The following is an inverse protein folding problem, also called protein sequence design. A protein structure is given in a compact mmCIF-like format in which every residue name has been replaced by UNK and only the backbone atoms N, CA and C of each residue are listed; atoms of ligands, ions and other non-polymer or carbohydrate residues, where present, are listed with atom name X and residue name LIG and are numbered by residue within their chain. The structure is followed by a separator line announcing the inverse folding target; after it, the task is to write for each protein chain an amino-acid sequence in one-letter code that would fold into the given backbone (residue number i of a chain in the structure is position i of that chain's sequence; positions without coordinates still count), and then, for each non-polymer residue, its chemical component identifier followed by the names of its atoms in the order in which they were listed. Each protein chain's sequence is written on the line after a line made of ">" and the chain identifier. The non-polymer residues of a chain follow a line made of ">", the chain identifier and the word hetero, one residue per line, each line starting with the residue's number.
data_IF_389756384051
#
_entry.id   IF_389756384051
#
_cell.length_a   1.000
_cell.length_b   1.000
_cell.length_c   1.000
_cell.angle_alpha   90.00
_cell.angle_beta   90.00
_cell.angle_gamma   90.00
#
_symmetry.space_group_name_H-M   'P 1'
#
loop_
_entity.id
_entity.type
_entity.pdbx_description
1 polymer ?
#
# COMPACT_ATOMS: atom_id res chain seq x y z
N UNK A 1 21.42 13.74 17.48
CA UNK A 1 20.47 14.61 17.66
C UNK A 1 19.02 14.36 17.79
N UNK A 2 18.20 14.36 18.44
CA UNK A 2 16.59 14.01 18.25
C UNK A 2 16.26 15.66 17.68
N UNK A 3 15.08 15.53 16.79
CA UNK A 3 14.07 16.77 16.33
C UNK A 3 13.84 17.13 17.51
N UNK A 4 13.67 16.88 18.30
CA UNK A 4 13.08 18.27 19.28
C UNK A 4 14.79 18.77 19.95
N UNK A 5 15.76 18.07 20.16
CA UNK A 5 16.62 18.86 20.71
C UNK A 5 17.49 19.68 19.59
N UNK A 6 17.31 19.96 18.05
CA UNK A 6 17.86 20.64 17.14
C UNK A 6 16.46 22.02 17.33
N UNK A 7 15.06 21.54 17.27
CA UNK A 7 14.68 22.66 17.71
C UNK A 7 14.49 23.16 18.73
N UNK A 8 15.21 22.75 19.84
CA UNK A 8 15.17 23.85 21.09
C UNK A 8 16.97 24.54 20.86
N UNK A 9 17.25 23.74 20.58
CA UNK A 9 18.60 24.45 20.30
C UNK A 9 18.60 25.97 19.03
N UNK A 10 17.90 25.77 18.18
CA UNK A 10 17.39 26.86 17.59
C UNK A 10 16.28 28.01 18.24
N UNK A 11 15.10 27.24 18.91
CA UNK A 11 14.53 28.26 19.92
C UNK A 11 15.55 29.23 20.43
N UNK A 12 16.46 28.36 21.31
CA UNK A 12 17.40 29.23 22.38
C UNK A 12 18.01 30.55 21.64
N UNK A 13 18.74 29.94 20.41
CA UNK A 13 19.34 30.66 20.00
C UNK A 13 18.63 32.20 18.60
N UNK A 14 17.86 31.46 18.09
CA UNK A 14 16.98 32.86 17.95
C UNK A 14 16.26 33.50 19.34
N UNK A 15 16.00 33.13 19.96
CA UNK A 15 15.29 34.27 20.97
C UNK A 15 16.72 35.10 21.47
N UNK A 16 17.55 34.62 21.29
CA UNK A 16 18.57 35.55 22.01
C UNK A 16 19.23 36.50 20.71
N UNK A 17 18.91 36.09 19.32
CA UNK A 17 19.43 36.46 18.68
C UNK A 17 18.43 37.97 18.42
N UNK A 18 16.88 37.82 18.70
CA UNK A 18 15.99 38.36 18.74
C UNK A 18 15.98 39.28 19.91
N UNK A 19 16.79 38.90 20.93
CA UNK A 19 17.31 40.17 22.36
C UNK A 19 17.87 40.92 21.81
N UNK A 20 18.95 40.27 21.38
CA UNK A 20 20.15 41.36 20.92
C UNK A 20 19.67 42.29 20.40
N UNK A 21 18.66 41.78 18.85
CA UNK A 21 18.34 43.03 18.03
C UNK A 21 17.42 44.11 18.58
N UNK A 22 16.60 43.37 19.34
CA UNK A 22 15.23 43.76 20.20
C UNK A 22 16.49 45.40 20.60
N UNK A 23 17.37 45.40 21.45
CA UNK A 23 17.97 46.23 21.87
C UNK A 23 19.13 47.10 21.01
N UNK A 24 19.65 47.07 19.77
CA UNK A 24 20.01 47.78 18.85
C UNK A 24 18.21 48.50 18.21
N UNK A 25 17.47 47.84 17.65
CA UNK A 25 16.42 48.51 17.30
C UNK A 25 16.21 49.75 18.13
N UNK A 26 15.93 49.50 19.50
CA UNK A 26 15.39 50.16 20.17
C UNK A 26 16.55 51.74 20.58
N UNK A 27 17.61 51.36 20.82
CA UNK A 27 18.35 52.46 19.96
C UNK A 27 19.07 53.38 18.88
N UNK A 28 18.61 52.79 18.03
CA UNK A 28 18.12 53.45 16.89
C UNK A 28 17.02 53.75 16.48
N UNK A 29 15.51 53.80 16.61
CA UNK A 29 14.58 53.98 16.46
C UNK A 29 14.74 55.23 17.38
N UNK A 30 15.18 55.00 18.61
CA UNK A 30 15.17 56.39 19.45
C UNK A 30 16.20 57.83 19.37
N UNK A 31 17.16 57.70 18.61
CA UNK A 31 17.67 58.38 17.48
C UNK A 31 17.11 59.03 15.78
N UNK A 32 16.34 58.01 15.81
CA UNK A 32 15.80 58.50 14.13
C UNK A 32 14.03 58.72 14.36
N UNK A 33 13.48 58.54 15.38
CA UNK A 33 12.31 59.08 15.59
C UNK A 33 12.01 59.56 17.23
N UNK A 34 12.77 59.86 17.76
CA UNK A 34 12.42 60.43 19.49
C UNK A 34 12.12 59.73 20.09
N UNK A 35 12.02 60.03 21.57
CA UNK A 35 11.05 58.96 22.39
C UNK A 35 10.47 58.59 22.48
N UNK A 36 9.25 58.84 21.77
CA UNK A 36 7.99 58.09 21.53
C UNK A 36 8.47 56.93 19.95
N UNK A 37 8.78 56.56 19.67
CA UNK A 37 9.40 55.94 18.38
C UNK A 37 7.55 55.49 17.65
N UNK A 38 7.56 55.32 16.36
CA UNK A 38 6.39 55.03 15.73
C UNK A 38 6.27 53.77 15.19
N UNK A 39 6.25 53.01 15.67
CA UNK A 39 5.89 51.59 15.71
C UNK A 39 4.70 51.10 15.78
N UNK A 40 3.55 50.45 15.32
CA UNK A 40 2.56 49.85 15.39
C UNK A 40 2.63 49.00 16.68
N UNK A 41 1.70 48.52 17.68
CA UNK A 41 1.81 47.43 19.17
C UNK A 41 1.79 46.15 18.47
N UNK A 42 1.28 46.06 17.52
CA UNK A 42 1.04 44.12 16.46
C UNK A 42 2.84 43.60 16.44
N UNK A 43 3.90 45.01 16.03
CA UNK A 43 5.17 44.63 15.93
C UNK A 43 5.72 44.18 16.94
N UNK A 44 5.30 44.36 18.17
CA UNK A 44 5.66 43.17 19.38
C UNK A 44 5.96 42.08 19.12
N UNK A 45 4.66 41.52 18.33
CA UNK A 45 4.50 40.21 18.19
C UNK A 45 5.25 39.40 17.08
N UNK A 46 6.40 40.34 16.13
CA UNK A 46 7.06 40.05 15.26
C UNK A 46 8.46 38.71 15.74
N UNK A 47 9.09 39.36 16.91
CA UNK A 47 9.85 38.86 17.43
C UNK A 47 9.63 37.07 17.34
N UNK A 48 8.81 36.64 18.41
CA UNK A 48 8.29 35.57 18.73
C UNK A 48 7.35 34.83 17.41
N UNK A 49 6.73 35.61 16.44
CA UNK A 49 6.58 34.77 15.33
C UNK A 49 7.75 34.43 14.75
N UNK A 50 9.18 35.29 14.24
CA UNK A 50 10.05 34.33 13.66
C UNK A 50 10.70 33.46 14.82
N UNK A 51 11.05 33.12 15.98
CA UNK A 51 11.36 32.58 16.67
C UNK A 51 10.48 30.82 16.38
N UNK A 52 9.36 31.18 16.42
CA UNK A 52 8.70 29.98 16.49
C UNK A 52 8.70 29.39 14.80
N UNK A 53 8.63 30.16 13.94
CA UNK A 53 8.53 30.02 12.68
C UNK A 53 10.26 29.28 12.66
N UNK A 54 10.94 29.95 12.70
CA UNK A 54 12.68 28.95 12.44
C UNK A 54 12.69 27.81 13.13
N UNK A 55 12.09 27.71 14.20
CA UNK A 55 11.66 26.51 15.09
C UNK A 55 10.91 25.71 14.75
N UNK A 56 9.76 25.83 14.09
CA UNK A 56 8.83 24.69 12.99
C UNK A 56 9.79 24.33 12.10
N UNK A 57 10.46 25.31 11.19
CA UNK A 57 11.20 25.23 9.63
C UNK A 57 12.21 24.02 10.29
N UNK A 58 13.04 24.30 11.60
CA UNK A 58 14.23 23.53 12.12
C UNK A 58 14.00 22.24 12.66
N UNK A 59 12.79 22.25 13.25
CA UNK A 59 12.26 20.60 13.68
C UNK A 59 11.95 20.16 12.39
N UNK A 60 11.23 20.29 11.08
CA UNK A 60 10.71 19.87 10.53
C UNK A 60 11.67 19.16 9.12
N UNK A 61 12.96 20.20 9.16
CA UNK A 61 13.91 19.82 8.67
C UNK A 61 14.76 18.49 9.11
N UNK A 62 14.66 18.56 10.84
CA UNK A 62 15.56 17.78 11.30
C UNK A 62 14.16 16.44 11.34
N UNK A 63 13.31 16.58 11.58
CA UNK A 63 12.75 14.79 11.27
C UNK A 63 13.22 14.30 9.70
N UNK A 64 12.35 15.05 8.91
CA UNK A 64 12.98 14.98 7.42
C UNK A 64 14.46 14.40 7.33
N UNK A 65 15.63 14.72 7.60
CA UNK A 65 16.60 14.35 7.74
C UNK A 65 16.93 12.86 8.64
N UNK A 66 16.16 13.09 9.62
CA UNK A 66 16.18 11.53 10.67
C UNK A 66 15.36 10.52 9.57
N UNK A 67 14.17 10.96 8.95
CA UNK A 67 13.61 10.18 8.27
C UNK A 67 14.34 9.27 6.73
N UNK A 68 14.95 10.33 6.13
CA UNK A 68 16.25 9.78 4.91
C UNK A 68 17.50 9.29 6.03
N UNK A 69 17.60 9.52 6.93
CA UNK A 69 18.94 8.57 7.56
C UNK A 69 18.22 7.17 7.98
N UNK A 70 17.16 7.32 7.98
CA UNK A 70 16.24 5.64 8.33
C UNK A 70 16.29 5.05 7.38
N UNK A 71 16.04 5.84 6.32
CA UNK A 71 15.85 4.89 5.21
C UNK A 71 17.20 4.54 4.28
N UNK A 72 18.19 5.24 4.66
CA UNK A 72 19.31 5.33 4.09
C UNK A 72 20.10 3.55 4.49
N UNK A 73 20.30 3.93 5.97
CA UNK A 73 21.01 2.67 7.31
C UNK A 73 20.28 2.01 7.12
N UNK A 74 19.34 1.44 5.36
CA UNK A 74 19.14 -0.01 5.50
C UNK A 74 18.77 -0.86 6.54
N UNK A 75 18.67 -0.42 7.83
CA UNK A 75 17.48 -1.43 8.49
C UNK A 75 16.57 -1.77 7.91
N UNK A 76 16.63 -2.97 7.02
CA UNK A 76 15.39 -3.36 7.01
C UNK A 76 14.61 -3.09 7.81
N UNK A 77 13.40 -2.37 8.06
CA UNK A 77 12.26 -2.78 8.50
C UNK A 77 11.87 -3.99 8.61
N UNK A 78 12.01 -4.85 9.75
CA UNK A 78 12.16 -6.58 9.71
C UNK A 78 11.18 -6.50 8.38
N UNK A 79 11.73 -6.78 7.17
CA UNK A 79 11.40 -7.41 5.99
C UNK A 79 10.57 -8.45 5.84
N UNK A 80 9.59 -8.62 6.58
CA UNK A 80 8.71 -9.85 6.46
C UNK A 80 8.31 -10.28 5.53
N UNK A 81 9.26 -11.08 4.83
CA UNK A 81 9.51 -11.14 3.21
C UNK A 81 8.51 -11.21 2.47
N UNK A 82 7.37 -10.92 1.51
CA UNK A 82 6.08 -10.30 0.99
C UNK A 82 5.64 -11.30 1.03
N UNK A 83 4.55 -11.18 1.37
CA UNK A 83 3.15 -12.67 1.35
C UNK A 83 3.07 -12.92 -0.05
N UNK A 84 3.05 -14.51 -0.34
CA UNK A 84 2.76 -14.92 -1.75
C UNK A 84 1.35 -15.45 -1.75
N UNK A 85 0.93 -15.25 -2.49
CA UNK A 85 -0.45 -15.76 -3.01
C UNK A 85 -0.18 -16.16 -4.38
N UNK A 86 -0.55 -17.48 -3.90
CA UNK A 86 0.10 -18.25 -5.48
C UNK A 86 -1.64 -18.95 -6.05
N UNK A 87 -2.07 -18.91 -6.92
CA UNK A 87 -3.13 -19.39 -7.40
C UNK A 87 -3.29 -20.72 -8.51
N UNK A 88 -3.47 -21.95 -7.81
CA UNK A 88 -2.89 -22.75 -9.17
C UNK A 88 -4.56 -23.24 -9.88
N UNK A 89 -4.17 -23.35 -10.68
CA UNK A 89 -5.58 -23.22 -11.88
C UNK A 89 -5.97 -24.39 -12.21
N UNK A 90 -6.34 -25.60 -12.29
CA UNK A 90 -6.82 -26.64 -13.06
C UNK A 90 -7.44 -26.46 -14.64
N UNK A 91 -6.52 -26.82 -15.53
CA UNK A 91 -6.82 -26.53 -16.81
C UNK A 91 -7.55 -27.72 -18.07
N UNK A 92 -8.26 -28.35 -16.94
CA UNK A 92 -8.17 -30.25 -17.52
C UNK A 92 -10.08 -29.56 -18.92
N UNK A 93 -10.21 -30.43 -19.17
CA UNK A 93 -11.42 -30.50 -19.81
C UNK A 93 -12.52 -30.74 -19.09
N UNK A 94 -12.51 -31.24 -18.14
CA UNK A 94 -13.50 -30.83 -17.77
C UNK A 94 -13.89 -29.75 -16.43
N UNK A 95 -13.09 -28.65 -16.46
CA UNK A 95 -13.49 -27.30 -16.47
C UNK A 95 -13.92 -26.55 -17.17
N UNK A 96 -14.42 -26.66 -18.38
CA UNK A 96 -15.63 -26.21 -19.42
C UNK A 96 -17.13 -26.81 -19.16
N UNK A 97 -16.91 -27.89 -18.32
CA UNK A 97 -18.59 -28.50 -18.27
C UNK A 97 -19.13 -26.99 -17.67
N UNK A 98 -20.78 -27.18 -18.04
CA UNK A 98 -21.38 -25.98 -17.50
C UNK A 98 -22.27 -26.59 -16.26
N UNK A 99 -22.00 -26.71 -15.20
CA UNK A 99 -22.59 -27.35 -14.13
C UNK A 99 -22.56 -26.58 -12.98
N UNK A 100 -21.62 -25.48 -12.62
CA UNK A 100 -20.90 -24.57 -11.71
C UNK A 100 -21.71 -23.55 -11.53
N UNK A 101 -21.78 -22.64 -10.57
CA UNK A 101 -22.39 -21.69 -10.18
C UNK A 101 -23.64 -21.64 -9.57
N UNK A 102 -23.93 -21.01 -8.51
CA UNK A 102 -25.59 -21.02 -7.88
C UNK A 102 -26.66 -21.72 -9.00
N UNK A 103 -27.03 -21.23 -10.33
CA UNK A 103 -27.80 -21.51 -11.13
C UNK A 103 -27.41 -22.97 -11.70
N UNK A 104 -26.05 -23.65 -11.93
CA UNK A 104 -25.58 -24.54 -12.44
C UNK A 104 -25.67 -24.34 -13.84
N UNK A 105 -25.05 -23.21 -14.33
CA UNK A 105 -25.10 -22.51 -15.77
C UNK A 105 -23.75 -22.15 -15.97
N UNK A 106 -23.20 -22.11 -15.45
CA UNK A 106 -21.50 -21.53 -15.11
C UNK A 106 -20.61 -22.72 -15.42
N UNK A 107 -19.72 -22.83 -16.55
CA UNK A 107 -18.13 -23.44 -16.93
C UNK A 107 -18.04 -23.46 -15.42
N UNK A 108 -17.10 -24.38 -14.59
CA UNK A 108 -15.83 -24.55 -14.05
C UNK A 108 -14.89 -23.29 -13.81
N UNK A 109 -14.49 -23.50 -15.17
CA UNK A 109 -13.77 -22.33 -15.27
C UNK A 109 -14.13 -21.18 -15.19
N UNK A 110 -15.30 -20.30 -15.27
CA UNK A 110 -15.93 -19.45 -15.28
C UNK A 110 -16.27 -19.41 -13.92
N UNK A 111 -16.81 -20.15 -13.06
CA UNK A 111 -16.69 -19.94 -11.39
C UNK A 111 -15.77 -20.21 -10.28
N UNK A 112 -14.49 -20.75 -11.36
CA UNK A 112 -13.17 -20.17 -11.09
C UNK A 112 -12.60 -18.89 -11.03
N UNK A 113 -12.71 -18.18 -12.32
CA UNK A 113 -12.64 -16.83 -12.91
C UNK A 113 -12.99 -16.33 -11.14
N UNK A 114 -14.46 -16.13 -11.58
CA UNK A 114 -15.23 -15.25 -10.26
C UNK A 114 -14.64 -15.20 -8.40
N UNK A 115 -14.41 -16.70 -8.37
CA UNK A 115 -13.93 -16.81 -7.26
C UNK A 115 -12.65 -16.31 -6.66
N UNK A 116 -11.67 -16.55 -7.96
CA UNK A 116 -10.35 -15.40 -8.18
C UNK A 116 -11.16 -14.05 -7.58
N UNK A 117 -11.16 -13.54 -8.45
CA UNK A 117 -11.63 -11.90 -8.23
C UNK A 117 -12.31 -11.74 -7.36
N UNK A 118 -13.18 -12.44 -6.50
CA UNK A 118 -13.56 -11.88 -4.65
C UNK A 118 -12.64 -12.63 -4.07
N UNK A 119 -11.90 -12.87 -4.54
CA UNK A 119 -10.79 -12.75 -3.30
C UNK A 119 -9.63 -11.87 -3.66
N UNK A 120 -9.44 -11.45 -4.86
CA UNK A 120 -8.06 -10.41 -5.18
C UNK A 120 -8.96 -9.24 -5.04
N UNK A 121 -10.14 -8.91 -4.33
CA UNK A 121 -11.07 -8.01 -3.93
C UNK A 121 -10.73 -7.85 -2.65
N UNK A 122 -10.67 -8.84 -1.67
CA UNK A 122 -11.16 -9.18 -0.84
C UNK A 122 -9.17 -9.11 0.19
N UNK A 123 -8.10 -9.25 -0.78
CA UNK A 123 -6.79 -9.49 -0.02
C UNK A 123 -5.94 -8.08 -0.54
N UNK A 124 -5.08 -7.74 0.65
CA UNK A 124 -4.25 -6.32 -0.32
C UNK A 124 -2.71 -6.49 0.94
N UNK A 125 -2.67 -5.23 1.21
CA UNK A 125 -1.15 -5.23 1.82
C UNK A 125 0.38 -5.14 0.57
N UNK A 126 0.97 -5.54 0.89
CA UNK A 126 2.05 -5.80 0.36
C UNK A 126 2.47 -6.99 -0.48
N UNK A 127 1.56 -7.62 -1.20
CA UNK A 127 1.26 -8.82 -1.49
C UNK A 127 2.06 -9.10 -2.92
N UNK A 128 2.57 -10.53 -3.00
CA UNK A 128 3.21 -11.24 -4.14
C UNK A 128 2.16 -12.22 -4.72
N UNK A 129 1.64 -11.76 -6.14
CA UNK A 129 1.03 -12.48 -6.52
C UNK A 129 1.91 -13.55 -7.82
N UNK A 130 1.13 -14.96 -7.76
CA UNK A 130 1.38 -16.06 -8.80
C UNK A 130 0.57 -17.20 -8.98
N UNK A 131 0.49 -17.43 -10.31
CA UNK A 131 -0.50 -18.30 -11.13
C UNK A 131 0.24 -19.28 -11.69
N UNK A 132 -0.10 -20.64 -11.10
CA UNK A 132 -0.02 -21.63 -11.67
C UNK A 132 -0.65 -22.70 -12.21
N UNK A 133 -0.96 -22.86 -13.59
CA UNK A 133 -1.45 -23.58 -14.31
C UNK A 133 -1.40 -25.13 -14.45
N UNK A 134 -1.94 -25.95 -14.31
CA UNK A 134 -2.06 -27.35 -14.20
C UNK A 134 -2.87 -28.33 -15.16
N UNK A 135 -2.05 -29.38 -16.11
CA UNK A 135 -3.17 -30.48 -16.57
C UNK A 135 -2.94 -31.89 -16.50
N UNK A 136 -1.77 -32.30 -17.30
CA UNK A 136 -0.69 -33.40 -16.78
C UNK A 136 0.03 -32.99 -15.77
N UNK A 137 1.40 -32.01 -16.00
CA UNK A 137 1.91 -31.35 -15.46
C UNK A 137 1.73 -29.89 -15.09
N UNK A 138 2.29 -29.56 -13.99
CA UNK A 138 2.16 -27.88 -13.39
C UNK A 138 2.62 -27.02 -14.38
N UNK A 139 2.77 -25.87 -14.71
CA UNK A 139 3.37 -24.62 -14.95
C UNK A 139 3.34 -23.26 -14.57
N UNK A 140 4.28 -23.05 -14.19
CA UNK A 140 4.18 -21.45 -13.85
C UNK A 140 4.02 -20.34 -14.80
N UNK A 141 3.14 -19.94 -14.73
CA UNK A 141 2.61 -18.92 -15.81
C UNK A 141 3.00 -17.09 -15.68
N UNK A 142 2.97 -17.42 -14.15
CA UNK A 142 2.91 -15.81 -13.59
C UNK A 142 3.25 -15.86 -12.14
N UNK A 143 4.95 -15.51 -11.79
CA UNK A 143 5.05 -15.82 -10.01
C UNK A 143 5.96 -14.45 -10.13
N UNK A 144 5.43 -14.14 -8.61
CA UNK A 144 6.04 -12.81 -7.48
C UNK A 144 5.82 -11.35 -8.64
N UNK A 145 4.67 -11.55 -8.93
CA UNK A 145 4.07 -10.25 -9.61
C UNK A 145 3.38 -9.07 -7.96
N UNK A 146 3.91 -7.87 -8.47
CA UNK A 146 3.03 -6.65 -7.83
C UNK A 146 1.56 -6.67 -7.75
N UNK A 147 1.56 -6.57 -9.34
CA UNK A 147 0.10 -6.07 -9.78
C UNK A 147 -1.49 -7.17 -9.96
N UNK A 148 -2.17 -7.31 -8.58
CA UNK A 148 -3.22 -8.25 -8.82
C UNK A 148 -3.73 -8.55 -10.64
N UNK A 149 -3.86 -7.04 -11.48
CA UNK A 149 -4.31 -7.39 -12.59
C UNK A 149 -3.47 -8.31 -13.88
N UNK A 150 -2.42 -8.78 -13.60
CA UNK A 150 -1.94 -9.77 -14.09
C UNK A 150 -2.44 -11.20 -13.78
N UNK A 151 -2.56 -11.28 -12.40
CA UNK A 151 -3.47 -12.37 -12.28
C UNK A 151 -5.12 -12.24 -13.05
N UNK A 152 -5.36 -11.12 -12.94
CA UNK A 152 -6.83 -11.13 -13.93
C UNK A 152 -6.58 -11.17 -15.50
N UNK A 153 -5.73 -10.78 -15.95
CA UNK A 153 -5.50 -11.10 -17.25
C UNK A 153 -5.24 -12.66 -17.70
N UNK A 154 -4.72 -13.00 -16.70
CA UNK A 154 -4.37 -14.49 -16.95
C UNK A 154 -5.52 -15.34 -16.76
N UNK A 155 -6.46 -14.92 -15.82
CA UNK A 155 -7.81 -15.56 -15.57
C UNK A 155 -8.64 -15.17 -16.70
N UNK A 156 -8.91 -14.10 -17.53
CA UNK A 156 -9.47 -13.86 -18.05
C UNK A 156 -9.50 -13.84 -19.86
N UNK A 157 -7.69 -13.80 -20.18
CA UNK A 157 -7.82 -13.66 -21.33
C UNK A 157 -6.30 -14.95 -22.32
N UNK A 158 -5.86 -15.49 -21.23
CA UNK A 158 -4.97 -16.26 -21.78
C UNK A 158 -5.51 -17.77 -22.20
N UNK A 159 -5.63 -18.30 -23.16
CA UNK A 159 -5.73 -19.59 -23.78
C UNK A 159 -4.18 -20.45 -23.48
N UNK A 160 -4.45 -20.47 -22.19
CA UNK A 160 -3.07 -21.10 -21.14
C UNK A 160 -3.05 -22.96 -21.58
N UNK A 161 -4.39 -23.47 -21.53
CA UNK A 161 -4.57 -24.75 -22.19
C UNK A 161 -3.77 -25.19 -23.48
N UNK A 162 -3.22 -24.32 -24.68
CA UNK A 162 -3.06 -24.49 -25.37
C UNK A 162 -1.46 -24.50 -25.46
N UNK A 163 -0.41 -24.26 -24.38
CA UNK A 163 0.50 -24.68 -24.34
C UNK A 163 0.70 -25.61 -23.72
N UNK A 164 -0.31 -26.30 -22.96
CA UNK A 164 0.00 -27.63 -22.25
C UNK A 164 0.01 -29.05 -23.22
N UNK A 165 0.25 -30.30 -22.93
CA UNK A 165 0.51 -30.92 -23.41
C UNK A 165 -0.60 -32.14 -22.69
N UNK A 166 -1.89 -32.02 -23.77
CA UNK A 166 -2.74 -32.60 -24.15
C UNK A 166 -2.28 -33.60 -23.05
N UNK A 167 -3.06 -34.75 -22.30
CA UNK A 167 -2.44 -36.12 -21.49
C UNK A 167 -3.47 -36.56 -20.38
N UNK A 168 -3.60 -37.74 -19.81
CA UNK A 168 -4.21 -37.82 -18.37
C UNK A 168 -4.20 -36.97 -17.23
N UNK A 169 -4.88 -36.92 -16.97
CA UNK A 169 -5.42 -35.51 -15.38
C UNK A 169 -4.48 -37.01 -14.64
N UNK A 170 -3.43 -36.35 -14.05
CA UNK A 170 -3.31 -37.01 -12.12
C UNK A 170 -3.05 -35.86 -11.45
N UNK A 171 -4.05 -35.43 -10.78
CA UNK A 171 -3.83 -34.65 -9.64
C UNK A 171 -2.62 -34.67 -8.61
N UNK A 172 -2.59 -36.07 -8.31
CA UNK A 172 -1.16 -36.37 -7.43
C UNK A 172 0.17 -35.51 -8.12
N UNK A 173 -0.03 -35.77 -9.41
CA UNK A 173 1.72 -35.13 -9.98
C UNK A 173 0.99 -33.97 -10.05
N UNK A 174 0.11 -33.14 -10.54
CA UNK A 174 -0.10 -32.06 -11.46
C UNK A 174 0.21 -31.17 -9.58
N UNK A 175 -0.30 -31.54 -8.45
CA UNK A 175 -0.25 -30.88 -7.70
C UNK A 175 1.28 -31.17 -6.49
N UNK A 176 1.87 -32.27 -6.93
CA UNK A 176 3.37 -32.27 -6.78
C UNK A 176 4.08 -31.27 -6.99
N UNK A 177 4.33 -30.99 -8.83
CA UNK A 177 4.90 -30.24 -9.42
C UNK A 177 4.38 -28.88 -9.06
N UNK A 178 3.28 -28.29 -9.06
CA UNK A 178 2.91 -27.18 -8.04
C UNK A 178 3.72 -26.79 -6.54
N UNK A 179 3.23 -27.79 -5.87
CA UNK A 179 4.56 -27.84 -4.59
C UNK A 179 6.18 -27.61 -4.82
N UNK A 180 6.62 -28.17 -5.69
CA UNK A 180 7.61 -28.06 -6.28
C UNK A 180 7.95 -26.56 -6.64
N UNK A 181 7.36 -26.21 -7.38
CA UNK A 181 7.77 -24.91 -7.77
C UNK A 181 7.78 -23.67 -6.92
N UNK A 182 6.97 -23.84 -6.28
CA UNK A 182 7.36 -22.96 -5.06
C UNK A 182 7.98 -23.17 -3.51
N UNK A 183 8.26 -24.33 -3.58
CA UNK A 183 9.69 -24.69 -2.58
C UNK A 183 11.06 -24.44 -1.82
N UNK A 184 11.52 -23.47 -3.49
CA UNK A 184 12.34 -22.85 -3.10
C UNK A 184 12.27 -21.51 -2.89
N UNK A 185 11.10 -21.36 -2.46
CA UNK A 185 10.78 -19.43 -1.67
C UNK A 185 11.10 -19.55 -0.37
N UNK A 186 10.89 -18.74 0.37
CA UNK A 186 11.30 -18.49 1.50
C UNK A 186 10.04 -18.92 2.72
N UNK A 187 10.63 -19.43 3.68
CA UNK A 187 10.01 -19.94 4.57
C UNK A 187 9.03 -19.07 5.35
N UNK A 188 7.60 -19.94 5.26
CA UNK A 188 6.30 -19.25 5.72
C UNK A 188 5.83 -17.77 4.78
N UNK A 189 6.39 -17.99 3.36
CA UNK A 189 5.77 -16.43 2.59
C UNK A 189 4.43 -16.97 2.15
N UNK A 190 4.09 -18.07 1.43
CA UNK A 190 3.35 -18.82 0.38
C UNK A 190 2.26 -19.23 1.10
N UNK A 191 1.14 -18.78 0.15
CA UNK A 191 -0.34 -19.07 0.75
C UNK A 191 -0.63 -19.58 -0.40
N UNK A 192 -1.00 -21.00 -0.80
CA UNK A 192 -0.97 -21.76 -2.24
C UNK A 192 -3.05 -21.88 -2.04
N UNK A 193 -3.61 -21.44 -2.90
CA UNK A 193 -5.35 -21.57 -3.51
C UNK A 193 -5.22 -22.53 -4.43
N UNK A 194 -5.39 -23.78 -4.72
CA UNK A 194 -5.72 -24.56 -5.68
C UNK A 194 -7.48 -24.92 -6.10
N UNK A 195 -7.54 -24.52 -7.26
CA UNK A 195 -8.85 -25.16 -7.57
C UNK A 195 -8.51 -25.82 -8.32
N UNK A 196 -9.61 -26.90 -8.44
CA UNK A 196 -9.89 -28.38 -9.28
C UNK A 196 -11.29 -28.73 -9.26
N UNK A 197 -12.22 -29.57 -9.60
CA UNK A 197 -13.25 -30.39 -9.60
C UNK A 197 -12.66 -31.63 -8.63
N UNK A 198 -11.44 -32.05 -8.75
CA UNK A 198 -11.16 -32.93 -7.90
C UNK A 198 -11.60 -34.47 -8.82
N UNK A 199 -11.72 -34.52 -9.96
CA UNK A 199 -12.55 -35.73 -10.98
C UNK A 199 -11.40 -36.89 -10.94
N UNK A 200 -10.49 -36.58 -11.00
CA UNK A 200 -9.45 -37.64 -10.85
C UNK A 200 -8.37 -38.15 -9.51
N UNK A 201 -9.00 -39.27 -9.50
CA UNK A 201 -7.43 -40.04 -7.67
C UNK A 201 -6.61 -39.58 -7.93
N UNK A 202 -5.68 -39.51 -6.94
CA UNK A 202 -4.37 -39.23 -7.49
C UNK A 202 -3.72 -40.59 -7.28
N UNK A 203 -3.06 -40.68 -8.17
CA UNK A 203 -2.11 -42.20 -8.42
C UNK A 203 -0.94 -42.08 -7.88
N UNK A 204 -0.55 -40.95 -7.14
CA UNK A 204 0.90 -40.49 -6.99
C UNK A 204 0.56 -40.02 -5.30
N UNK A 205 1.51 -40.75 -4.16
CA UNK A 205 1.12 -40.20 -3.39
C UNK A 205 2.03 -38.69 -3.24
N UNK A 206 0.59 -37.54 -2.17
CA UNK A 206 1.03 -35.98 -2.18
C UNK A 206 2.12 -35.86 -1.40
N UNK A 207 3.24 -35.59 -2.19
CA UNK A 207 4.08 -34.76 -1.26
C UNK A 207 3.63 -33.62 -0.21
N UNK A 208 4.73 -34.20 1.14
CA UNK A 208 4.03 -32.86 2.18
C UNK A 208 4.54 -31.48 2.03
N UNK A 209 3.83 -30.62 2.32
CA UNK A 209 3.80 -29.15 2.32
C UNK A 209 4.91 -28.57 3.01
N UNK A 210 6.11 -28.07 1.92
CA UNK A 210 6.99 -27.39 1.79
C UNK A 210 7.33 -26.47 2.92
N UNK A 211 8.33 -25.86 3.57
CA UNK A 211 8.33 -24.67 4.23
C UNK A 211 8.38 -23.56 3.89
N UNK A 212 8.41 -23.35 2.47
CA UNK A 212 7.67 -22.40 2.57
C UNK A 212 6.31 -21.98 2.24
N UNK A 213 5.22 -22.73 2.13
CA UNK A 213 4.36 -22.77 2.26
C UNK A 213 3.44 -22.61 3.85
N UNK A 214 3.12 -21.53 3.87
CA UNK A 214 2.29 -21.33 5.20
C UNK A 214 0.57 -22.09 5.29
N UNK A 215 0.65 -22.10 4.08
CA UNK A 215 -1.44 -22.37 3.81
C UNK A 215 -1.39 -22.97 3.18
N UNK A 216 -2.27 -23.51 2.57
CA UNK A 216 -2.79 -24.36 1.67
C UNK A 216 -4.68 -24.50 1.80
N UNK A 217 -5.22 -23.90 0.63
CA UNK A 217 -6.45 -23.78 0.58
C UNK A 217 -6.94 -24.44 -0.82
N UNK A 218 -7.71 -25.75 -0.60
CA UNK A 218 -7.96 -26.39 -2.17
C UNK A 218 -9.54 -25.91 -2.42
N UNK A 219 -9.91 -25.22 -3.00
CA UNK A 219 -11.33 -24.82 -4.01
C UNK A 219 -11.66 -25.88 -4.88
N UNK A 220 -13.01 -26.09 -4.38
CA UNK A 220 -13.42 -27.09 -5.22
C UNK A 220 -14.77 -26.43 -5.86
N UNK A 221 -14.62 -27.04 -7.38
CA UNK A 221 -15.74 -25.92 -8.49
C UNK A 221 -16.35 -27.12 -9.07
N UNK A 222 -17.31 -26.98 -9.52
CA UNK A 222 -18.49 -28.08 -9.89
C UNK A 222 -19.46 -28.24 -9.15
N UNK A 223 -20.58 -29.35 -9.48
CA UNK A 223 -21.83 -29.86 -8.62
C UNK A 223 -21.26 -31.14 -8.02
N UNK A 224 -21.29 -30.89 -6.74
CA UNK A 224 -20.79 -32.63 -5.94
C UNK A 224 -22.23 -33.22 -6.02
N UNK A 225 -23.40 -32.90 -6.53
CA UNK A 225 -24.31 -34.10 -6.44
C UNK A 225 -24.49 -34.58 -7.92
N UNK A 226 -24.20 -33.58 -8.70
CA UNK A 226 -24.44 -34.06 -10.33
C UNK A 226 -23.57 -33.65 -11.31
N UNK A 227 -23.36 -35.43 -11.73
CA UNK A 227 -22.15 -35.71 -12.61
C UNK A 227 -22.49 -35.21 -14.33
N UNK A 228 -21.54 -34.44 -15.04
CA UNK A 228 -21.60 -34.55 -16.05
C UNK A 228 -21.05 -35.35 -17.03
N UNK A 229 -21.80 -35.90 -18.05
CA UNK A 229 -21.12 -36.83 -18.73
C UNK A 229 -19.79 -36.21 -19.75
N UNK A 230 -18.47 -36.68 -19.65
CA UNK A 230 -17.78 -35.80 -20.61
C UNK A 230 -16.63 -37.22 -20.91
N UNK A 231 -16.06 -37.50 -21.82
CA UNK A 231 -14.77 -38.24 -22.81
C UNK A 231 -15.06 -39.56 -21.80
N UNK A 232 -16.11 -39.99 -22.01
CA UNK A 232 -16.52 -41.60 -21.83
C UNK A 232 -16.48 -41.92 -20.52
N UNK A 233 -16.72 -40.64 -18.82
CA UNK A 233 -17.29 -40.86 -18.01
C UNK A 233 -18.11 -39.29 -17.17
N UNK A 234 -18.81 -39.95 -16.01
CA UNK A 234 -19.09 -38.93 -15.24
C UNK A 234 -18.52 -38.14 -14.54
N UNK A 235 -17.97 -36.85 -15.14
CA UNK A 235 -17.62 -35.67 -14.48
C UNK A 235 -17.97 -35.44 -13.24
N UNK A 236 -17.64 -35.27 -12.15
CA UNK A 236 -18.38 -34.33 -11.02
C UNK A 236 -17.17 -33.96 -9.74
N UNK A 237 -17.76 -33.07 -8.85
CA UNK A 237 -17.03 -32.17 -8.07
C UNK A 237 -16.81 -33.38 -6.95
N UNK A 238 -15.29 -34.01 -6.79
CA UNK A 238 -15.41 -35.05 -5.77
C UNK A 238 -14.74 -34.37 -4.32
N UNK A 239 -15.37 -34.49 -3.54
CA UNK A 239 -15.06 -33.62 -2.19
C UNK A 239 -14.29 -34.53 -1.59
N UNK A 240 -14.45 -35.98 -1.85
CA UNK A 240 -13.68 -36.79 -0.42
C UNK A 240 -12.32 -36.87 -1.37
N UNK A 241 -12.03 -36.70 -2.22
CA UNK A 241 -11.08 -36.50 -2.89
C UNK A 241 -10.22 -34.90 -2.65
N UNK A 242 -10.84 -34.05 -2.61
CA UNK A 242 -10.38 -33.06 -2.20
C UNK A 242 -10.26 -32.49 -0.76
N UNK A 243 -10.72 -32.99 -0.15
CA UNK A 243 -10.60 -33.16 1.51
C UNK A 243 -9.46 -33.85 1.70
N UNK A 244 -9.11 -34.96 1.07
CA UNK A 244 -8.12 -36.05 1.70
C UNK A 244 -6.56 -35.23 0.85
N UNK A 245 -6.54 -34.83 -0.29
CA UNK A 245 -5.30 -34.01 -0.70
C UNK A 245 -5.28 -32.88 0.25
N UNK A 246 -6.15 -31.69 0.53
CA UNK A 246 -5.94 -30.73 1.73
C UNK A 246 -5.51 -31.32 2.91
N UNK A 247 -5.75 -32.60 3.49
CA UNK A 247 -5.46 -33.51 4.88
C UNK A 247 -4.11 -33.10 4.40
N UNK A 248 -3.09 -33.70 3.27
CA UNK A 248 -2.22 -34.42 2.97
C UNK A 248 -0.98 -33.23 2.92
N UNK A 249 -1.16 -32.07 2.59
CA UNK A 249 -1.03 -30.23 2.59
C UNK A 249 -1.16 -30.09 4.00
N UNK A 250 -1.98 -30.33 4.65
CA UNK A 250 -2.02 -29.65 6.15
C UNK A 250 -2.83 -28.72 5.81
N UNK A 251 -4.10 -28.30 4.73
CA UNK A 251 -4.62 -27.37 4.47
C UNK A 251 -6.05 -27.37 4.55
N UNK A 252 -7.04 -26.66 3.88
CA UNK A 252 -8.49 -26.80 4.04
C UNK A 252 -9.22 -26.70 3.05
N UNK A 253 -9.86 -27.72 2.80
CA UNK A 253 -10.77 -27.75 1.68
C UNK A 253 -12.06 -26.72 1.78
N UNK A 254 -12.18 -26.30 0.69
CA UNK A 254 -14.04 -25.14 0.68
C UNK A 254 -14.50 -25.87 -0.90
N UNK A 255 -15.87 -25.60 -0.57
CA UNK A 255 -16.38 -26.16 -1.62
C UNK A 255 -17.27 -24.50 -2.15
N UNK A 256 -16.27 -24.10 -2.89
CA UNK A 256 -16.76 -22.73 -3.75
C UNK A 256 -17.64 -22.55 -5.12
N UNK A 257 -18.40 -23.94 -5.33
CA UNK A 257 -19.24 -24.02 -6.67
C UNK A 257 -20.62 -23.11 -6.00
N UNK A 258 -20.96 -23.16 -5.58
CA UNK A 258 -22.20 -22.60 -4.88
C UNK A 258 -22.27 -20.75 -4.22
N UNK A 259 -21.64 -20.91 -3.10
CA UNK A 259 -20.99 -19.90 -2.33
C UNK A 259 -19.44 -19.85 -2.26
N UNK A 260 -19.30 -18.17 -2.31
CA UNK A 260 -17.96 -17.61 -1.94
C UNK A 260 -16.48 -18.20 -1.11
N UNK A 261 -15.50 -18.27 -1.11
CA UNK A 261 -15.00 -18.76 0.09
C UNK A 261 -15.01 -17.76 1.08
N UNK A 262 -15.25 -18.27 2.18
CA UNK A 262 -15.45 -17.42 4.24
C UNK A 262 -13.94 -16.74 3.75
N UNK A 263 -14.51 -15.33 4.04
CA UNK A 263 -13.63 -14.13 4.67
C UNK A 263 -12.64 -14.93 5.30
N UNK A 264 -13.26 -15.46 7.08
CA UNK A 264 -12.05 -15.40 7.61
C UNK A 264 -11.36 -16.98 7.07
N UNK A 265 -11.66 -17.41 6.26
CA UNK A 265 -10.94 -18.70 5.32
C UNK A 265 -9.23 -17.44 4.55
N UNK A 266 -9.37 -16.47 4.38
CA UNK A 266 -8.37 -15.94 3.66
C UNK A 266 -7.64 -14.88 5.07
N UNK A 267 -7.88 -15.17 6.38
CA UNK A 267 -6.93 -14.98 7.55
C UNK A 267 -6.45 -13.94 7.70
N UNK A 268 -4.99 -13.48 8.07
CA UNK A 268 -4.20 -12.32 7.56
C UNK A 268 -4.04 -11.86 6.39
N UNK A 269 -4.70 -12.23 5.09
CA UNK A 269 -4.63 -11.62 3.84
C UNK A 269 -5.32 -10.67 3.96
N UNK A 270 -6.67 -10.73 4.32
CA UNK A 270 -7.85 -9.79 4.36
C UNK A 270 -7.08 -8.72 4.73
N UNK A 271 -7.63 -7.46 3.90
CA UNK A 271 -7.46 -5.95 4.34
C UNK A 271 -8.04 -5.83 5.54
N UNK A 272 -7.81 -6.00 6.61
CA UNK A 272 -8.61 -4.61 7.64
C UNK A 272 -8.17 -3.24 6.90
N UNK A 273 -8.84 -3.20 6.59
CA UNK A 273 -8.12 -1.33 6.16
C UNK A 273 -7.96 -1.12 7.16
N UNK A 274 -6.73 -0.84 7.35
CA UNK A 274 -6.87 0.41 9.00
C UNK A 274 -7.32 1.97 8.48
N UNK A 275 -8.59 1.79 9.66
CA UNK A 275 -9.33 3.11 9.42
C UNK A 275 -8.28 4.06 9.15
N UNK A 276 -8.79 4.97 7.73
CA UNK A 276 -7.72 6.15 7.46
C UNK A 276 -6.86 6.54 8.97
N UNK A 277 -5.82 6.55 9.32
CA UNK A 277 -5.59 7.01 10.68
C UNK A 277 -6.08 8.39 10.17
N UNK A 278 -6.86 8.97 10.94
CA UNK A 278 -7.35 10.47 10.90
C UNK A 278 -6.42 11.30 11.64
N UNK A 279 -5.05 10.70 11.41
CA UNK A 279 -3.93 11.98 11.71
C UNK A 279 -2.69 12.12 10.49
N UNK A 280 -2.66 13.54 10.33
CA UNK A 280 -1.26 13.80 9.36
C UNK A 280 -0.06 12.86 9.91
N UNK A 281 0.42 12.29 8.65
CA UNK A 281 1.76 11.17 8.99
C UNK A 281 2.88 12.57 9.36
N UNK A 282 4.03 11.98 10.49
CA UNK A 282 4.79 12.42 11.14
C UNK A 282 5.77 13.42 9.86
N UNK A 283 6.01 12.62 8.42
CA UNK A 283 6.65 13.44 7.29
C UNK A 283 5.08 14.38 6.82
N UNK A 284 4.19 14.46 6.96
CA UNK A 284 3.21 15.40 6.37
C UNK A 284 3.83 16.80 7.77
N UNK A 285 3.37 15.84 8.53
CA UNK A 285 3.48 17.56 9.60
C UNK A 285 4.76 18.07 9.60
N UNK A 286 6.01 17.35 9.30
CA UNK A 286 7.36 18.49 8.89
C UNK A 286 6.97 18.59 7.67
N UNK A 287 6.55 18.16 6.87
CA UNK A 287 6.72 19.06 5.73
C UNK A 287 5.34 20.22 5.73
N UNK A 288 4.42 20.50 6.13
CA UNK A 288 3.74 21.37 6.74
C UNK A 288 4.16 22.39 7.60
N UNK A 289 4.89 21.83 8.66
CA UNK A 289 5.93 22.66 9.76
C UNK A 289 6.94 23.95 8.83
N UNK A 290 7.43 22.98 7.73
CA UNK A 290 8.73 23.81 6.81
C UNK A 290 7.69 24.79 5.91
N UNK A 291 7.03 24.47 5.53
CA UNK A 291 5.79 25.18 4.91
C UNK A 291 5.72 26.57 5.45
N UNK A 292 4.77 26.34 6.63
CA UNK A 292 4.64 27.26 7.36
C UNK A 292 5.32 28.58 8.42
N UNK A 293 6.82 27.46 8.40
CA UNK A 293 7.44 28.72 8.87
C UNK A 293 8.19 29.16 7.91
N UNK A 294 8.55 28.76 6.81
CA UNK A 294 9.36 29.52 5.70
C UNK A 294 7.93 30.76 5.08
N UNK A 295 6.66 30.17 5.26
CA UNK A 295 6.18 31.28 4.50
C UNK A 295 5.74 32.19 5.47
N UNK A 296 5.84 32.47 6.71
CA UNK A 296 6.18 33.16 8.00
C UNK A 296 7.37 34.06 7.97
N UNK A 297 8.45 33.37 7.83
CA UNK A 297 9.68 33.94 7.44
C UNK A 297 9.58 35.18 6.20
N UNK A 298 9.77 34.62 4.94
CA UNK A 298 9.47 35.36 4.08
C UNK A 298 8.27 36.75 4.10
N UNK A 299 7.28 36.41 4.36
CA UNK A 299 6.21 37.20 4.77
C UNK A 299 6.14 38.16 5.37
N UNK A 300 6.92 38.08 7.25
CA UNK A 300 6.93 38.72 7.96
C UNK A 300 7.89 40.11 7.89
N UNK A 301 8.95 40.28 7.04
CA UNK A 301 9.71 41.16 6.73
C UNK A 301 8.54 42.42 5.76
N UNK A 302 8.27 41.79 4.91
CA UNK A 302 6.59 42.77 4.28
C UNK A 302 6.13 43.23 4.63
N UNK A 303 5.77 42.41 5.25
CA UNK A 303 4.05 42.93 6.68
C UNK A 303 4.65 43.91 7.58
N UNK A 304 5.93 43.85 7.84
CA UNK A 304 6.41 44.36 8.90
C UNK A 304 6.80 46.24 7.88
N UNK A 305 7.10 45.83 7.11
CA UNK A 305 7.73 47.69 5.65
C UNK A 305 6.78 47.69 5.29
N UNK A 306 5.04 47.31 5.32
CA UNK A 306 3.98 48.01 4.76
C UNK A 306 2.87 48.18 5.82
N UNK A 307 3.12 47.61 7.05
CA UNK A 307 1.95 47.86 7.92
C UNK A 307 2.57 48.11 9.39
N UNK A 308 3.85 48.11 9.49
CA UNK A 308 4.78 48.27 10.64
C UNK A 308 5.09 49.41 11.11
N UNK A 309 5.36 50.39 10.39
CA UNK A 309 4.92 51.70 10.60
C UNK A 309 3.88 52.39 10.71
N UNK A 310 3.56 53.84 11.77
CA UNK A 310 2.64 54.78 11.45
C UNK A 310 2.98 55.91 10.62
N UNK A 311 3.91 55.91 10.17
CA UNK A 311 4.77 56.96 9.27
C UNK A 311 3.95 56.99 7.72
N UNK A 312 3.05 58.18 7.91
CA UNK A 312 3.13 58.41 5.82
C UNK A 312 3.74 59.21 5.41
N UNK A 313 4.33 58.82 4.09
CA UNK A 313 5.10 59.81 3.63
C UNK A 313 4.31 60.76 3.41
N UNK A 314 4.18 62.32 3.42
CA UNK A 314 3.39 63.52 3.57
C UNK A 314 3.81 63.79 2.03
N UNK A 315 3.23 63.41 0.60
CA UNK A 315 3.74 64.14 -0.47
C UNK A 315 3.41 65.46 -0.48
N UNK A 316 4.41 65.93 -0.20
CA UNK A 316 4.21 68.10 -0.19
C UNK A 316 3.75 67.85 -1.67
N UNK A 317 2.77 68.43 -2.14
CA UNK A 317 2.29 68.94 -3.46
C UNK A 317 3.29 70.34 -2.94
N UNK A 318 3.83 70.45 -4.33
CA UNK A 318 4.44 71.88 -4.53
C UNK A 318 3.44 72.51 -5.09
N UNK A 319 2.85 73.54 -4.45
CA UNK A 319 2.22 74.57 -5.20
C UNK A 319 3.09 75.28 -6.03
N UNK A 320 3.03 75.14 -7.36
CA UNK A 320 3.69 76.10 -8.19
C UNK A 320 2.43 77.32 -8.08
N UNK A 321 2.89 78.07 -7.08
CA UNK A 321 2.34 79.64 -6.87
C UNK A 321 2.59 79.83 -7.95
N UNK A 322 1.55 80.82 -9.11
CA UNK A 322 0.77 81.55 -10.18
C UNK A 322 1.92 82.67 -9.20
N UNK A 323 2.81 83.72 -10.03
CA UNK A 323 3.35 84.64 -9.30
C UNK A 323 2.67 85.44 -10.11
N UNK A 324 2.10 86.42 -9.79
CA UNK A 324 1.54 87.81 -9.64
C UNK A 324 2.28 88.84 -9.82
N UNK A 325 2.85 89.21 -10.88
CA UNK A 325 3.70 90.58 -11.43
C UNK A 325 2.61 91.41 -10.94
N UNK A 326 2.86 92.46 -10.19
CA UNK A 326 2.85 93.83 -10.05
C UNK A 326 3.26 94.78 -8.71
#
# INVERSE_FOLDING_TARGET
>A
MTPLSAALLVLLLSALAEVLHARRVRVAARLAFGPEGMSRGWTVVAPFLRCLALTAFAWGLAVMWQLHQAAKDGKPSETKEPVRLVFVADLSPSMYLKDAGPAGKQTRQERMREEVEAVLMRVGGDLRYGVIGFYTEAHSVVMDAHDPELVRNVFNGLPVQYVMKAGSTDLGTAINSAVKVVDGLPAQTVRLVVFTDGDTVPLQPILPRPKSVKDVLILGVGNPRKGTFIAGHQSRQDAEVLSTVARALRGSYYDVNEKHLPTDALGDLVVRTPLPKSGLDLAQLAVLAMALGSAVLALLPVALQYLGSRWRVVRLETEAGEGVVR
#
